data_IF_091006040026
#
_entry.id   IF_091006040026
#
_cell.length_a   1.000
_cell.length_b   1.000
_cell.length_c   1.000
_cell.angle_alpha   90.00
_cell.angle_beta   90.00
_cell.angle_gamma   90.00
#
_symmetry.space_group_name_H-M   'P 1'
#
loop_
_entity.id
_entity.type
_entity.pdbx_description
1 polymer ?
#
# COMPACT_ATOMS: atom_id res chain seq x y z
N UNK A 1 -1.12 -10.18 -8.33
CA UNK A 1 -2.95 -10.26 -7.10
C UNK A 1 -2.47 -8.73 -7.05
N UNK A 2 -3.28 -7.82 -6.65
CA UNK A 2 -3.34 -6.21 -6.25
C UNK A 2 -4.46 -6.41 -5.34
N UNK A 3 -4.53 -6.11 -4.06
CA UNK A 3 -5.33 -5.49 -3.32
C UNK A 3 -5.91 -4.28 -3.07
N UNK A 4 -6.72 -3.56 -3.09
CA UNK A 4 -6.81 -2.20 -3.17
C UNK A 4 -5.90 -1.50 -4.53
N UNK A 5 -6.77 0.21 -4.57
CA UNK A 5 -6.29 1.00 -5.74
C UNK A 5 -5.73 2.14 -5.34
N UNK A 6 -5.98 2.79 -3.81
CA UNK A 6 -5.88 4.17 -3.51
C UNK A 6 -7.06 4.49 -3.79
N UNK A 7 -6.96 5.86 -3.65
CA UNK A 7 -8.25 6.66 -4.35
C UNK A 7 -7.92 7.58 -5.44
N UNK A 8 -9.22 7.95 -6.22
CA UNK A 8 -9.41 8.35 -7.51
C UNK A 8 -8.10 9.27 -7.68
N UNK A 9 -7.41 9.72 -7.09
CA UNK A 9 -6.02 10.45 -7.52
C UNK A 9 -4.69 9.58 -7.72
N UNK A 10 -4.84 8.64 -7.18
CA UNK A 10 -3.77 7.70 -7.41
C UNK A 10 -3.72 6.67 -8.73
N UNK A 11 -4.81 6.82 -9.50
CA UNK A 11 -4.72 5.73 -10.81
C UNK A 11 -3.86 5.87 -11.87
N UNK A 12 -2.85 7.06 -11.87
CA UNK A 12 -1.39 6.80 -12.62
C UNK A 12 -0.48 6.16 -12.21
N UNK A 13 -0.13 6.67 -10.54
CA UNK A 13 0.81 5.83 -9.59
C UNK A 13 0.71 5.06 -9.57
N UNK A 14 -0.86 4.12 -9.09
CA UNK A 14 -1.22 2.77 -9.49
C UNK A 14 0.08 1.92 -10.79
N UNK A 15 -0.97 2.16 -11.30
CA UNK A 15 -0.51 1.61 -12.86
C UNK A 15 0.56 1.50 -13.33
N UNK A 16 1.32 2.67 -13.40
CA UNK A 16 2.38 3.25 -13.68
C UNK A 16 3.52 2.24 -12.46
N UNK A 17 3.42 2.05 -11.04
CA UNK A 17 4.22 1.54 -10.37
C UNK A 17 4.55 0.00 -10.93
N UNK A 18 2.78 -0.84 -10.93
CA UNK A 18 2.75 -1.76 -11.86
C UNK A 18 3.82 -2.56 -12.84
N UNK A 19 3.45 -1.47 -13.69
CA UNK A 19 4.43 -1.40 -15.04
C UNK A 19 6.09 -0.97 -14.94
N UNK A 20 6.14 -0.75 -14.40
CA UNK A 20 7.63 -0.57 -13.38
C UNK A 20 8.24 -1.56 -13.22
N UNK A 21 7.56 -2.21 -12.74
CA UNK A 21 7.82 -3.73 -11.93
C UNK A 21 8.03 -4.81 -13.14
N UNK A 22 7.60 -4.36 -14.54
CA UNK A 22 7.21 -5.15 -15.31
C UNK A 22 6.51 -6.04 -15.88
N UNK A 23 5.39 -5.88 -14.77
CA UNK A 23 4.24 -6.61 -14.78
C UNK A 23 2.81 -6.14 -15.59
N UNK A 24 2.35 -6.56 -16.17
CA UNK A 24 1.81 -6.39 -17.41
C UNK A 24 0.25 -7.21 -17.04
N UNK A 25 0.32 -8.55 -16.26
CA UNK A 25 -0.66 -8.74 -16.41
C UNK A 25 -0.97 -8.98 -14.83
N UNK A 26 -2.57 -9.42 -13.80
CA UNK A 26 -2.86 -9.83 -13.12
C UNK A 26 -3.63 -10.63 -13.09
N UNK A 27 -3.03 -11.59 -12.04
CA UNK A 27 -4.21 -13.18 -11.68
C UNK A 27 -5.66 -12.76 -11.00
N UNK A 28 -5.35 -11.43 -10.18
CA UNK A 28 -6.63 -11.21 -9.06
C UNK A 28 -6.11 -9.89 -9.07
N UNK A 29 -7.30 -9.08 -8.97
CA UNK A 29 -7.71 -7.65 -8.42
C UNK A 29 -8.66 -7.72 -7.32
N UNK A 30 -8.46 -7.29 -6.37
CA UNK A 30 -9.42 -7.70 -4.83
C UNK A 30 -9.62 -5.59 -4.57
N UNK A 31 -10.95 -5.59 -5.00
CA UNK A 31 -11.72 -4.81 -3.86
C UNK A 31 -12.05 -4.91 -1.87
N UNK A 32 -11.35 -4.76 -1.17
CA UNK A 32 -11.82 -5.19 0.26
C UNK A 32 -12.74 -4.32 0.47
N UNK A 33 -13.07 -2.89 0.15
CA UNK A 33 -14.29 -3.09 0.33
C UNK A 33 -14.72 -1.72 -0.44
N UNK A 34 -15.87 -0.90 -1.19
CA UNK A 34 -16.19 0.23 -1.82
C UNK A 34 -15.77 1.32 -1.47
N UNK A 35 -15.20 2.16 -0.30
CA UNK A 35 -14.45 3.32 -0.33
C UNK A 35 -13.77 3.71 -1.10
N UNK A 36 -13.73 4.91 -1.36
CA UNK A 36 -12.77 5.52 -2.48
C UNK A 36 -11.35 5.60 -2.75
N UNK A 37 -10.75 5.39 -1.10
CA UNK A 37 -9.52 5.83 -1.11
C UNK A 37 -9.01 3.91 -1.14
N UNK A 38 -10.00 3.10 -1.23
CA UNK A 38 -9.74 2.01 -1.61
C UNK A 38 -10.07 1.36 -3.25
N UNK A 39 -10.82 1.82 -3.83
CA UNK A 39 -11.17 1.42 -4.97
C UNK A 39 -10.85 2.04 -6.14
N UNK A 40 -10.28 3.81 -5.75
CA UNK A 40 -10.36 4.76 -6.87
C UNK A 40 -9.29 4.74 -7.86
N UNK A 41 -8.68 4.04 -7.54
CA UNK A 41 -7.56 3.60 -8.81
C UNK A 41 -7.57 2.41 -9.48
N UNK A 42 -8.73 1.66 -9.24
CA UNK A 42 -9.16 -0.02 -9.86
C UNK A 42 -9.70 -0.03 -11.19
N UNK A 43 -10.33 1.22 -11.57
CA UNK A 43 -11.00 1.53 -12.78
C UNK A 43 -9.59 1.47 -13.93
N UNK A 44 -8.77 2.43 -13.56
CA UNK A 44 -7.28 2.54 -14.66
C UNK A 44 -6.86 1.11 -14.43
N UNK A 45 -6.49 0.42 -13.22
CA UNK A 45 -5.88 -0.80 -13.31
C UNK A 45 -6.60 -1.69 -14.40
N UNK A 46 -8.11 -1.66 -14.08
CA UNK A 46 -8.50 -2.91 -15.17
C UNK A 46 -8.49 -2.70 -16.34
N UNK A 47 -8.68 -0.91 -16.73
CA UNK A 47 -8.53 -0.75 -17.72
C UNK A 47 -7.48 -0.63 -18.49
N UNK A 48 -6.52 -0.75 -17.99
CA UNK A 48 -5.13 -0.68 -18.62
C UNK A 48 -3.58 -2.03 -18.51
N UNK A 49 -4.16 -2.92 -17.76
CA UNK A 49 -3.37 -3.71 -17.46
C UNK A 49 -4.48 -5.25 -17.98
N UNK A 50 -3.76 -6.39 -18.08
CA UNK A 50 -4.49 -7.50 -18.43
C UNK A 50 -4.99 -8.26 -16.83
N UNK A 51 -6.11 -8.32 -16.48
CA UNK A 51 -6.44 -8.63 -15.18
C UNK A 51 -7.80 -10.02 -15.41
N UNK A 52 -7.39 -10.74 -14.73
CA UNK A 52 -8.38 -12.36 -15.16
C UNK A 52 -9.41 -12.23 -13.61
N UNK A 53 -9.20 -12.16 -12.91
CA UNK A 53 -10.58 -12.40 -12.16
C UNK A 53 -10.37 -10.44 -11.28
N UNK A 54 -11.75 -10.29 -10.96
CA UNK A 54 -12.35 -9.37 -9.97
C UNK A 54 -12.60 -10.22 -8.83
N UNK A 55 -12.55 -9.88 -7.70
CA UNK A 55 -13.15 -10.19 -6.50
C UNK A 55 -13.51 -8.80 -5.75
N UNK A 56 -14.73 -8.68 -5.33
CA UNK A 56 -15.06 -7.66 -4.44
C UNK A 56 -16.20 -7.75 -3.16
N UNK A 57 -15.95 -6.86 -2.35
CA UNK A 57 -16.99 -7.30 -1.15
C UNK A 57 -18.46 -7.67 -1.48
N UNK A 58 -18.97 -8.42 -0.51
CA UNK A 58 -20.50 -8.56 -0.57
C UNK A 58 -21.58 -7.74 0.16
N UNK A 59 -21.79 -6.92 -1.05
CA UNK A 59 -22.53 -5.46 -0.57
C UNK A 59 -22.39 -4.34 -2.07
N UNK A 60 -23.55 -3.73 -2.13
CA UNK A 60 -23.71 -2.57 -3.05
C UNK A 60 -23.40 -1.22 -2.68
N UNK A 61 -22.76 -0.09 -3.29
CA UNK A 61 -22.29 1.10 -3.14
C UNK A 61 -22.78 1.77 -4.36
N UNK A 62 -23.45 3.10 -4.21
CA UNK A 62 -23.95 4.01 -5.31
C UNK A 62 -22.91 4.75 -5.66
N UNK A 63 -22.18 5.29 -5.40
CA UNK A 63 -21.19 5.69 -5.27
C UNK A 63 -20.57 5.50 -6.41
N UNK A 64 -20.06 6.87 -7.19
CA UNK A 64 -19.42 7.22 -8.51
C UNK A 64 -18.13 6.39 -8.52
N UNK A 65 -17.40 6.17 -7.72
CA UNK A 65 -15.77 5.83 -7.89
C UNK A 65 -16.03 4.05 -7.78
N UNK A 66 -17.11 3.89 -7.28
CA UNK A 66 -17.46 2.23 -6.97
C UNK A 66 -17.77 1.73 -8.43
N UNK A 67 -18.81 2.28 -8.91
CA UNK A 67 -19.50 2.47 -9.87
C UNK A 67 -18.44 2.16 -11.53
N UNK A 68 -17.91 3.40 -11.24
CA UNK A 68 -16.33 3.46 -12.59
C UNK A 68 -15.76 2.20 -12.58
N UNK A 69 -15.51 1.81 -11.61
CA UNK A 69 -14.49 0.26 -11.02
C UNK A 69 -15.60 -1.12 -11.88
N UNK A 70 -16.86 -1.30 -11.37
CA UNK A 70 -17.70 -1.79 -11.54
C UNK A 70 -17.50 -1.63 -13.51
N UNK A 71 -17.90 -0.82 -13.52
CA UNK A 71 -18.24 -0.76 -15.27
C UNK A 71 -16.77 -0.83 -15.87
N UNK A 72 -15.88 -0.16 -15.44
CA UNK A 72 -14.17 -1.02 -16.09
C UNK A 72 -14.02 -2.34 -16.23
N UNK A 73 -14.24 -2.80 -15.72
CA UNK A 73 -14.11 -4.83 -15.45
C UNK A 73 -15.17 -4.82 -16.32
N UNK A 74 -16.98 -4.51 -16.26
CA UNK A 74 -17.58 -5.38 -17.28
C UNK A 74 -17.30 -5.12 -18.57
N UNK A 75 -16.95 -3.51 -18.84
CA UNK A 75 -16.08 -3.51 -19.91
C UNK A 75 -15.00 -4.07 -21.16
N UNK A 76 -14.27 -4.55 -19.60
CA UNK A 76 -13.09 -5.57 -19.90
C UNK A 76 -13.25 -6.73 -20.13
N UNK A 77 -14.94 -7.36 -19.79
CA UNK A 77 -15.32 -8.79 -20.32
C UNK A 77 -15.47 -9.22 -19.19
N UNK A 78 -15.19 -8.48 -18.06
CA UNK A 78 -14.79 -9.49 -16.74
C UNK A 78 -16.39 -9.17 -15.65
N UNK A 79 -16.13 -10.30 -14.92
CA UNK A 79 -17.61 -10.18 -13.76
C UNK A 79 -16.78 -10.32 -12.62
N UNK A 80 -17.17 -9.16 -12.09
CA UNK A 80 -16.48 -8.76 -10.71
C UNK A 80 -17.30 -9.87 -9.81
N UNK A 81 -16.83 -10.52 -8.56
CA UNK A 81 -17.79 -11.25 -7.75
C UNK A 81 -17.01 -11.57 -6.33
N UNK A 82 -17.93 -11.73 -5.28
CA UNK A 82 -17.68 -12.38 -3.62
C UNK A 82 -16.88 -13.72 -4.15
N UNK A 83 -15.61 -13.22 -3.95
CA UNK A 83 -14.86 -15.03 -3.50
C UNK A 83 -15.41 -16.00 -2.35
N UNK A 84 -15.34 -16.97 -2.71
CA UNK A 84 -15.62 -18.34 -1.64
C UNK A 84 -14.90 -17.91 -0.49
N UNK A 85 -15.25 -18.11 0.62
CA UNK A 85 -14.77 -17.39 2.17
C UNK A 85 -13.91 -18.96 2.40
N UNK A 86 -12.69 -19.01 3.10
CA UNK A 86 -11.70 -19.94 3.04
C UNK A 86 -11.27 -21.00 2.15
N UNK A 87 -11.65 -20.75 0.72
CA UNK A 87 -10.99 -20.90 -0.42
C UNK A 87 -9.47 -20.58 -0.84
N UNK A 88 -8.70 -21.46 -0.99
CA UNK A 88 -7.09 -20.93 -1.45
C UNK A 88 -7.63 -20.78 -3.08
N UNK A 89 -6.89 -19.76 -3.03
CA UNK A 89 -6.56 -19.33 -4.32
C UNK A 89 -5.26 -19.46 -4.83
N UNK A 90 -4.79 -19.98 -5.99
CA UNK A 90 -3.23 -19.96 -6.52
C UNK A 90 -2.76 -19.00 -6.89
N UNK A 91 -1.33 -18.65 -6.49
CA UNK A 91 -0.17 -17.47 -7.30
C UNK A 91 0.69 -18.23 -7.31
N UNK A 92 0.70 -18.80 -8.38
CA UNK A 92 2.11 -19.78 -8.67
C UNK A 92 2.19 -20.60 -7.65
N UNK A 93 3.44 -20.39 -6.56
CA UNK A 93 3.96 -21.34 -5.71
C UNK A 93 3.27 -21.05 -4.51
N UNK A 94 2.56 -19.64 -4.42
CA UNK A 94 2.01 -19.34 -3.17
C UNK A 94 0.76 -19.28 -3.38
N UNK A 95 -0.49 -18.93 -2.34
CA UNK A 95 -1.60 -18.53 -2.18
C UNK A 95 -2.30 -17.92 -1.75
N UNK A 96 -3.79 -17.57 -1.20
CA UNK A 96 -4.20 -16.56 -0.87
C UNK A 96 -5.62 -17.09 -0.15
N UNK A 97 -6.27 -17.03 1.15
CA UNK A 97 -7.48 -17.10 1.22
C UNK A 97 -8.51 -15.79 1.79
N UNK A 98 -9.41 -15.72 1.17
CA UNK A 98 -10.12 -14.90 1.92
C UNK A 98 -10.96 -14.95 3.60
N UNK A 99 -10.94 -14.62 4.63
CA UNK A 99 -11.47 -14.72 5.76
C UNK A 99 -12.68 -14.76 6.14
N UNK A 100 -12.93 -13.13 5.74
CA UNK A 100 -14.17 -12.51 5.68
C UNK A 100 -14.62 -12.27 4.21
N UNK A 101 -15.95 -11.95 3.97
CA UNK A 101 -16.87 -11.91 3.01
C UNK A 101 -18.09 -11.08 3.16
N UNK A 102 -18.95 -11.35 4.34
CA UNK A 102 -19.76 -10.90 4.38
C UNK A 102 -19.82 -9.89 6.18
N UNK A 103 -19.26 -8.53 6.45
CA UNK A 103 -19.39 -8.01 7.34
C UNK A 103 -20.31 -7.46 8.21
N UNK A 104 -21.95 -7.90 7.63
CA UNK A 104 -22.96 -7.12 7.84
C UNK A 104 -23.28 -5.81 7.05
N UNK A 105 -23.65 -5.10 7.80
CA UNK A 105 -24.26 -3.36 6.85
C UNK A 105 -23.49 -2.44 7.30
N UNK A 106 -22.12 -2.21 7.53
CA UNK A 106 -21.30 -1.87 7.96
C UNK A 106 -20.14 -1.53 6.73
N UNK A 107 -19.98 -0.40 5.86
CA UNK A 107 -18.96 -0.93 4.25
C UNK A 107 -17.87 -1.07 5.24
N UNK A 108 -17.20 -0.61 6.22
CA UNK A 108 -16.04 -0.92 6.13
C UNK A 108 -15.73 -2.40 6.76
N UNK A 109 -16.81 -2.98 7.18
CA UNK A 109 -16.61 -4.23 7.77
C UNK A 109 -17.14 -5.48 6.83
N UNK A 110 -17.64 -4.81 5.59
CA UNK A 110 -17.55 -5.79 4.56
C UNK A 110 -16.13 -6.11 4.10
N UNK A 111 -15.12 -5.78 4.09
CA UNK A 111 -13.69 -5.74 4.30
C UNK A 111 -13.28 -7.15 3.91
N UNK A 112 -12.95 -7.58 2.42
CA UNK A 112 -12.25 -8.88 2.30
C UNK A 112 -11.14 -8.99 3.40
N UNK A 113 -10.90 -9.86 4.20
CA UNK A 113 -9.51 -9.99 5.14
C UNK A 113 -8.93 -11.05 4.02
N UNK A 114 -7.41 -10.85 3.95
CA UNK A 114 -7.09 -11.54 2.72
C UNK A 114 -5.92 -11.82 3.75
N UNK A 115 -5.73 -13.00 3.94
CA UNK A 115 -4.56 -14.41 4.40
C UNK A 115 -3.63 -14.47 3.05
N UNK A 116 -2.40 -14.20 2.98
CA UNK A 116 -1.57 -14.59 1.58
C UNK A 116 -0.07 -15.15 2.36
N UNK A 117 0.23 -16.50 1.58
CA UNK A 117 0.61 -17.29 2.17
C UNK A 117 2.18 -17.67 1.18
N UNK A 118 3.43 -17.43 1.08
CA UNK A 118 4.18 -18.26 0.28
C UNK A 118 5.31 -18.80 1.31
N UNK A 119 5.42 -20.11 0.72
CA UNK A 119 6.22 -21.13 1.99
C UNK A 119 5.64 -21.24 3.23
N UNK A 120 6.53 -20.69 4.01
CA UNK A 120 6.41 -20.05 5.56
C UNK A 120 6.06 -18.60 5.84
N UNK A 121 6.01 -17.98 5.24
CA UNK A 121 5.60 -16.23 5.47
C UNK A 121 4.32 -16.38 5.05
N UNK A 122 3.66 -15.12 5.94
CA UNK A 122 2.06 -15.16 6.38
C UNK A 122 2.08 -13.94 6.29
N UNK A 123 1.10 -13.02 5.42
CA UNK A 123 0.66 -11.56 5.55
C UNK A 123 -0.65 -11.35 5.39
N UNK A 124 -0.98 -10.75 6.65
CA UNK A 124 -2.64 -10.72 6.71
C UNK A 124 -2.86 -9.23 5.88
N UNK A 125 -4.13 -8.86 5.17
CA UNK A 125 -4.71 -7.56 4.74
C UNK A 125 -6.14 -7.50 5.40
N UNK A 126 -6.02 -6.65 5.92
CA UNK A 126 -7.27 -6.27 6.81
C UNK A 126 -8.51 -5.41 6.03
N UNK A 127 -7.94 -4.99 5.17
CA UNK A 127 -8.54 -3.28 4.67
C UNK A 127 -9.19 -2.78 5.81
N UNK A 128 -10.47 -2.14 5.53
CA UNK A 128 -10.67 -1.40 7.00
C UNK A 128 -11.88 -2.35 7.64
N UNK A 129 -11.46 -4.13 8.33
CA UNK A 129 -12.17 -4.51 8.90
C UNK A 129 -11.80 -4.41 10.36
N UNK A 130 -12.92 -4.27 11.24
CA UNK A 130 -13.09 -3.70 12.48
C UNK A 130 -13.55 -4.57 13.27
N UNK A 131 -13.36 -4.56 14.86
CA UNK A 131 -13.46 -5.47 15.92
C UNK A 131 -14.45 -6.65 15.50
N UNK A 132 -15.81 -5.94 14.88
CA UNK A 132 -16.90 -6.95 15.06
C UNK A 132 -16.30 -8.39 13.95
N UNK A 133 -14.91 -8.06 13.21
CA UNK A 133 -14.76 -9.03 11.56
C UNK A 133 -13.44 -9.74 12.53
N UNK A 134 -13.03 -9.32 13.00
CA UNK A 134 -11.95 -9.60 14.04
C UNK A 134 -12.31 -10.80 14.43
N UNK A 135 -13.15 -10.58 15.74
CA UNK A 135 -13.80 -11.39 15.88
C UNK A 135 -14.49 -12.62 15.74
N UNK A 136 -14.80 -12.29 14.71
CA UNK A 136 -15.64 -12.97 13.90
C UNK A 136 -14.73 -14.55 13.10
N UNK A 137 -13.82 -13.76 12.68
CA UNK A 137 -12.43 -14.40 11.91
C UNK A 137 -11.15 -14.70 13.22
N UNK A 138 -11.12 -14.53 14.51
CA UNK A 138 -10.30 -14.66 15.31
C UNK A 138 -9.68 -16.39 15.66
N UNK A 139 -11.04 -17.63 15.14
CA UNK A 139 -10.38 -18.51 14.88
C UNK A 139 -9.69 -19.31 14.04
N UNK A 140 -9.43 -18.11 12.85
CA UNK A 140 -9.70 -18.86 11.37
C UNK A 140 -7.57 -18.00 11.26
N UNK A 141 -7.34 -17.26 12.17
CA UNK A 141 -6.30 -16.45 12.15
C UNK A 141 -5.36 -17.40 13.02
N UNK A 142 -4.11 -17.00 12.63
CA UNK A 142 -2.98 -17.52 13.57
C UNK A 142 -2.05 -16.71 13.41
N UNK A 143 -0.60 -17.31 14.24
CA UNK A 143 0.59 -15.88 14.26
C UNK A 143 0.66 -15.50 12.45
N UNK A 144 1.26 -14.28 12.12
CA UNK A 144 1.14 -13.57 10.77
C UNK A 144 2.60 -12.91 10.74
N UNK A 145 3.65 -12.97 9.71
CA UNK A 145 4.71 -12.06 9.72
C UNK A 145 4.64 -10.39 9.27
N UNK A 146 3.75 -10.02 8.76
CA UNK A 146 3.74 -9.41 8.35
C UNK A 146 1.77 -9.05 8.65
N UNK A 147 1.41 -7.53 9.43
CA UNK A 147 -0.15 -7.21 9.28
C UNK A 147 0.21 -5.87 8.78
N UNK A 148 -0.96 -5.80 7.38
CA UNK A 148 -1.38 -4.68 7.10
C UNK A 148 -2.58 -4.24 8.16
N UNK A 149 -2.58 -3.40 9.34
CA UNK A 149 -3.48 -2.81 10.15
C UNK A 149 -4.90 -2.23 10.03
N UNK A 150 -5.70 -2.61 10.20
CA UNK A 150 -6.94 -2.40 9.70
C UNK A 150 -7.30 -1.10 9.80
N UNK A 151 -8.38 -0.87 8.75
CA UNK A 151 -8.70 0.64 8.86
C UNK A 151 -7.98 1.77 9.09
N UNK A 152 -6.42 1.69 8.55
CA UNK A 152 -5.66 3.00 8.44
C UNK A 152 -4.55 3.48 9.83
N UNK A 153 -5.10 2.37 10.75
CA UNK A 153 -5.06 2.28 12.16
C UNK A 153 -5.81 3.00 12.85
N UNK A 154 -7.02 3.11 12.86
CA UNK A 154 -8.32 3.25 13.42
C UNK A 154 -8.78 2.66 14.57
N UNK A 155 -8.95 3.59 16.16
CA UNK A 155 -9.56 2.81 16.80
C UNK A 155 -10.59 1.65 17.39
N UNK A 156 -11.33 1.61 16.22
CA UNK A 156 -12.34 0.72 15.91
C UNK A 156 -12.11 -0.59 15.01
N UNK A 157 -10.47 -0.74 15.47
CA UNK A 157 -9.65 -2.08 14.34
C UNK A 157 -8.67 -2.07 15.29
N UNK A 158 -7.93 -3.54 14.82
CA UNK A 158 -7.05 -3.81 15.97
C UNK A 158 -7.11 -3.94 17.35
N UNK A 159 -8.09 -4.54 17.94
CA UNK A 159 -8.28 -5.02 19.06
C UNK A 159 -6.87 -6.16 20.01
N UNK A 160 -7.15 -5.88 21.21
CA UNK A 160 -6.11 -6.33 21.89
C UNK A 160 -6.10 -7.87 21.83
N UNK A 161 -7.45 -8.65 22.02
CA UNK A 161 -7.39 -9.80 21.50
C UNK A 161 -7.20 -10.51 19.80
N UNK A 162 -7.67 -9.63 18.71
CA UNK A 162 -7.22 -9.67 17.67
C UNK A 162 -5.27 -9.52 17.67
N UNK A 163 -4.82 -9.11 17.89
CA UNK A 163 -3.62 -8.60 18.29
C UNK A 163 -2.90 -9.33 18.58
N UNK A 164 -3.00 -9.72 19.62
CA UNK A 164 -2.18 -10.85 20.54
C UNK A 164 -2.27 -12.37 20.11
N UNK A 165 -3.54 -12.87 19.44
CA UNK A 165 -3.62 -13.72 18.02
C UNK A 165 -2.66 -13.89 17.14
N UNK A 166 -2.55 -12.53 16.00
CA UNK A 166 -2.18 -12.31 14.98
C UNK A 166 -0.36 -12.70 15.17
N UNK A 167 -0.14 -11.79 16.37
CA UNK A 167 1.32 -11.59 17.08
C UNK A 167 2.46 -11.22 15.93
N UNK A 168 1.97 -10.35 15.30
CA UNK A 168 3.11 -9.80 13.61
C UNK A 168 4.49 -9.38 13.73
N UNK A 169 5.49 -9.80 12.98
CA UNK A 169 6.47 -8.91 13.30
C UNK A 169 6.54 -7.82 12.86
N UNK A 170 5.85 -7.86 11.73
CA UNK A 170 5.79 -6.20 10.91
C UNK A 170 4.53 -6.23 11.09
N UNK A 171 4.08 -4.74 11.02
CA UNK A 171 3.06 -3.68 10.84
C UNK A 171 2.69 -2.81 10.08
N UNK A 172 2.00 -3.06 8.93
CA UNK A 172 1.91 -1.73 8.00
C UNK A 172 0.71 -0.57 8.47
N UNK A 173 0.82 0.21 8.25
CA UNK A 173 0.02 1.47 8.53
C UNK A 173 0.43 2.26 6.97
N UNK A 174 -1.69 1.69 6.38
CA UNK A 174 -1.31 2.73 5.00
C UNK A 174 -2.16 4.23 5.84
N UNK A 175 -1.54 5.34 5.71
CA UNK A 175 -2.10 6.59 5.94
C UNK A 175 -1.46 8.03 5.28
N UNK A 176 -2.59 8.81 4.99
CA UNK A 176 -1.60 9.92 4.43
C UNK A 176 -1.39 10.87 5.53
N UNK A 177 -0.46 12.19 4.98
CA UNK A 177 0.52 12.90 5.79
C UNK A 177 -0.58 13.90 6.26
N UNK A 178 -0.99 13.86 7.18
CA UNK A 178 -2.09 15.25 7.63
C UNK A 178 -3.35 14.79 7.28
N UNK A 179 -3.61 13.58 7.20
CA UNK A 179 -5.02 13.00 6.82
C UNK A 179 -5.86 13.44 8.02
N UNK A 180 -7.31 13.79 7.99
CA UNK A 180 -8.16 14.76 8.24
C UNK A 180 -8.99 13.69 9.54
N UNK A 181 -8.57 12.46 9.64
CA UNK A 181 -9.26 11.53 10.64
C UNK A 181 -8.22 11.15 11.52
N UNK A 182 -7.11 11.79 11.64
CA UNK A 182 -6.11 11.35 12.57
C UNK A 182 -5.44 10.11 12.94
N UNK A 183 -5.49 9.38 11.61
CA UNK A 183 -4.87 8.12 12.01
C UNK A 183 -3.49 8.59 11.31
N UNK A 184 -2.38 7.27 12.17
CA UNK A 184 -3.28 6.27 12.88
C UNK A 184 -3.77 6.75 14.72
N UNK A 185 -4.59 6.18 15.62
CA UNK A 185 -4.92 6.64 16.84
C UNK A 185 -3.76 6.19 17.62
N UNK A 186 -3.82 6.87 18.64
CA UNK A 186 -2.78 6.44 19.59
C UNK A 186 -3.39 5.32 20.32
N UNK A 187 -5.00 5.01 20.19
CA UNK A 187 -5.05 3.76 21.32
C UNK A 187 -4.47 2.92 20.28
N UNK A 188 -4.41 2.37 19.23
CA UNK A 188 -4.08 1.97 17.70
C UNK A 188 -2.44 1.16 18.11
N UNK A 189 -1.80 2.26 17.82
CA UNK A 189 -0.26 2.70 18.16
C UNK A 189 0.32 2.10 19.11
N UNK A 190 -0.76 2.48 20.69
CA UNK A 190 0.00 1.82 21.77
C UNK A 190 0.19 0.37 21.75
N UNK A 191 -0.74 -0.59 20.95
CA UNK A 191 -0.78 -1.64 21.07
C UNK A 191 0.52 -2.35 20.32
N UNK A 192 1.35 -1.60 19.25
CA UNK A 192 2.47 -1.73 18.15
C UNK A 192 3.55 -2.01 18.94
N UNK A 193 3.83 -1.60 20.53
CA UNK A 193 4.94 -1.17 20.72
C UNK A 193 6.13 -2.22 20.85
N UNK A 194 5.93 -3.29 21.22
CA UNK A 194 6.74 -4.63 20.56
C UNK A 194 6.82 -5.10 18.92
N UNK A 195 6.19 -4.58 17.88
CA UNK A 195 6.32 -4.64 16.79
C UNK A 195 7.08 -3.43 16.00
N UNK A 196 7.80 -4.01 14.76
CA UNK A 196 8.43 -3.35 13.78
C UNK A 196 7.59 -2.04 13.41
N UNK A 197 7.10 -1.29 13.28
CA UNK A 197 6.03 -0.77 12.33
C UNK A 197 6.66 0.02 11.29
N UNK A 198 5.91 0.06 10.35
CA UNK A 198 5.98 0.97 8.70
C UNK A 198 4.82 1.65 8.33
N UNK A 199 5.05 3.25 8.38
CA UNK A 199 3.92 4.05 7.69
C UNK A 199 4.39 4.88 6.42
N UNK A 200 3.14 4.44 5.34
CA UNK A 200 3.17 5.29 4.48
C UNK A 200 3.48 6.70 4.95
N UNK A 201 2.79 7.83 5.76
CA UNK A 201 2.86 9.13 5.78
C UNK A 201 4.53 9.57 6.33
N UNK A 202 5.00 8.37 6.21
CA UNK A 202 6.48 8.65 7.43
C UNK A 202 7.69 8.24 5.49
N UNK A 203 7.11 7.00 5.29
CA UNK A 203 7.83 6.33 4.47
C UNK A 203 7.82 5.95 2.95
N UNK A 204 6.60 6.64 2.87
CA UNK A 204 5.82 6.62 1.41
C UNK A 204 5.95 5.40 1.06
N UNK A 205 6.20 4.86 0.06
CA UNK A 205 6.28 3.77 -0.59
C UNK A 205 7.10 2.48 0.33
N UNK A 206 6.77 1.26 0.86
CA UNK A 206 7.08 0.52 1.79
C UNK A 206 7.12 -0.72 0.44
N UNK A 207 8.54 -1.63 1.03
CA UNK A 207 8.25 -2.64 0.42
C UNK A 207 8.72 -4.07 0.89
N UNK A 208 8.05 -4.58 1.07
CA UNK A 208 8.52 -6.10 1.59
C UNK A 208 8.81 -7.07 0.58
N UNK A 209 9.92 -8.04 0.82
CA UNK A 209 10.29 -9.15 0.31
C UNK A 209 10.25 -9.99 1.10
N UNK A 210 9.27 -11.27 0.26
CA UNK A 210 8.87 -12.65 0.85
C UNK A 210 9.80 -13.47 0.17
N UNK A 211 10.48 -14.00 0.67
CA UNK A 211 11.30 -15.46 0.53
C UNK A 211 10.95 -16.92 0.38
N UNK A 212 9.50 -17.01 1.38
CA UNK A 212 9.16 -18.21 1.55
C UNK A 212 9.70 -18.21 2.95
N UNK A 213 10.67 -17.78 3.19
CA UNK A 213 11.48 -18.44 4.08
C UNK A 213 11.71 -17.15 5.40
N UNK A 214 11.22 -16.15 5.01
CA UNK A 214 11.39 -15.06 5.79
C UNK A 214 10.87 -13.57 5.17
N UNK A 215 10.26 -12.38 5.57
CA UNK A 215 10.02 -11.25 4.88
C UNK A 215 11.54 -10.06 5.64
N UNK A 216 11.57 -9.50 4.47
CA UNK A 216 12.35 -8.04 4.67
C UNK A 216 11.76 -6.71 3.66
N UNK A 217 12.16 -5.93 4.54
CA UNK A 217 12.03 -4.69 4.22
C UNK A 217 13.14 -3.79 4.31
N UNK A 218 13.47 -2.68 3.39
CA UNK A 218 14.60 -1.57 3.11
C UNK A 218 13.93 -0.55 3.99
N UNK A 219 12.97 -0.46 4.34
CA UNK A 219 11.93 0.66 4.72
C UNK A 219 12.47 1.18 6.56
N UNK A 220 12.66 1.84 6.49
CA UNK A 220 12.90 2.07 8.10
C UNK A 220 11.82 2.51 8.83
N UNK A 221 12.10 1.78 10.07
CA UNK A 221 11.00 1.29 11.41
C UNK A 221 10.23 2.90 11.47
N UNK A 222 9.15 3.22 11.43
CA UNK A 222 8.00 3.90 11.66
C UNK A 222 7.98 4.56 13.42
N UNK A 223 7.30 5.64 13.32
CA UNK A 223 6.95 6.03 14.50
C UNK A 223 5.55 5.32 15.15
N UNK A 224 5.69 5.42 16.57
CA UNK A 224 4.08 5.10 17.44
C UNK A 224 3.45 6.19 17.61
N UNK A 225 3.45 7.60 16.69
CA UNK A 225 3.20 8.71 17.44
C UNK A 225 1.50 8.74 16.69
N UNK A 226 0.81 9.10 17.20
CA UNK A 226 -0.71 9.03 16.68
C UNK A 226 -0.42 10.03 15.34
N UNK A 227 -1.47 10.02 14.29
CA UNK A 227 -1.48 10.90 13.21
C UNK A 227 -1.67 12.40 12.99
N UNK A 228 -1.02 12.45 12.14
CA UNK A 228 -1.25 14.29 11.46
C UNK A 228 -0.56 15.33 12.01
N UNK A 229 0.62 14.93 13.09
CA UNK A 229 2.11 15.77 12.99
C UNK A 229 3.00 14.98 12.45
N UNK A 230 3.63 15.94 11.58
CA UNK A 230 5.13 15.30 10.84
C UNK A 230 5.89 15.35 11.66
N UNK A 231 6.39 14.44 12.53
CA UNK A 231 7.73 14.91 13.74
C UNK A 231 8.87 15.07 12.29
N UNK A 232 9.18 15.54 11.32
CA UNK A 232 10.78 16.04 10.62
C UNK A 232 11.98 14.87 11.48
N UNK A 233 12.34 14.43 10.45
CA UNK A 233 13.17 13.75 11.40
C UNK A 233 15.15 14.70 11.61
N UNK A 234 14.99 14.97 12.87
CA UNK A 234 16.03 16.08 13.01
C UNK A 234 17.25 14.92 12.89
N UNK A 235 17.75 14.99 11.50
CA UNK A 235 19.64 14.68 11.38
C UNK A 235 20.30 15.15 12.71
N UNK A 236 20.74 14.66 13.65
CA UNK A 236 22.16 14.78 14.44
C UNK A 236 23.25 14.87 13.19
N UNK A 237 23.96 15.88 13.14
CA UNK A 237 25.22 16.33 12.37
C UNK A 237 25.98 15.77 13.34
N UNK A 238 26.70 15.01 13.52
CA UNK A 238 27.79 15.12 13.89
C UNK A 238 28.51 13.57 13.86
N UNK A 239 29.76 13.11 13.30
CA UNK A 239 30.90 12.13 13.48
C UNK A 239 30.99 11.62 12.15
N UNK A 240 31.99 11.75 11.42
CA UNK A 240 32.56 11.15 10.25
C UNK A 240 34.17 11.34 10.72
N UNK A 241 34.60 9.73 10.80
CA UNK A 241 36.22 9.37 10.60
C UNK A 241 36.46 9.52 9.54
N UNK A 242 37.14 9.88 8.84
CA UNK A 242 37.88 9.51 7.35
C UNK A 242 38.70 8.38 7.38
N UNK A 243 38.50 7.50 6.57
CA UNK A 243 39.87 6.86 6.27
C UNK A 243 39.97 6.60 4.73
N UNK A 244 40.94 6.69 4.15
CA UNK A 244 41.30 6.48 2.41
C UNK A 244 41.59 5.42 2.12
N UNK A 245 41.12 4.49 1.71
CA UNK A 245 42.09 3.59 0.50
C UNK A 245 41.06 2.76 -0.20
N UNK A 246 41.66 3.31 -1.70
CA UNK A 246 40.46 2.58 -3.20
C UNK A 246 41.36 1.14 -2.93
N UNK A 247 40.50 0.19 -3.24
CA UNK A 247 41.11 -0.49 -4.70
C UNK A 247 39.99 -0.29 -5.84
N UNK A 248 40.78 0.24 -7.01
CA UNK A 248 39.98 -0.06 -8.65
C UNK A 248 39.16 -1.24 -8.65
N UNK A 249 38.47 -1.42 -8.90
CA UNK A 249 37.42 -2.21 -10.11
C UNK A 249 36.80 -1.56 -11.13
N UNK A 250 36.78 -2.10 -12.55
CA UNK A 250 36.50 -1.60 -13.53
C UNK A 250 34.70 -1.21 -13.91
N UNK A 251 34.75 -0.37 -15.08
CA UNK A 251 33.37 0.16 -14.78
C UNK A 251 32.75 -0.65 -16.06
N UNK A 252 31.50 -1.05 -15.68
CA UNK A 252 29.97 -1.62 -16.24
C UNK A 252 29.08 0.03 -16.53
N UNK A 253 28.85 0.21 -17.71
CA UNK A 253 28.37 1.55 -17.95
C UNK A 253 26.55 1.42 -16.90
N UNK A 254 26.46 2.11 -16.32
CA UNK A 254 25.38 2.31 -14.76
C UNK A 254 24.39 3.28 -15.89
N UNK A 255 23.06 2.72 -16.10
CA UNK A 255 21.87 3.72 -16.37
C UNK A 255 22.21 4.32 -15.09
N UNK A 256 22.17 5.80 -15.47
CA UNK A 256 21.95 6.74 -14.42
C UNK A 256 20.36 7.10 -13.84
N UNK A 257 20.28 6.56 -12.53
CA UNK A 257 19.39 6.49 -11.89
C UNK A 257 18.98 7.87 -11.38
N UNK A 258 19.12 8.82 -11.70
CA UNK A 258 18.92 10.35 -11.56
C UNK A 258 17.77 10.77 -10.70
N UNK A 259 17.25 10.91 -9.34
CA UNK A 259 16.18 11.34 -8.72
C UNK A 259 15.37 12.69 -8.68
N UNK A 260 14.35 12.63 -9.55
CA UNK A 260 13.46 13.52 -9.76
C UNK A 260 12.60 13.87 -8.95
N UNK A 261 11.67 15.21 -8.62
CA UNK A 261 10.48 15.78 -8.59
C UNK A 261 9.22 15.76 -9.08
N UNK A 262 8.40 15.67 -8.12
CA UNK A 262 6.85 15.84 -9.30
C UNK A 262 6.09 16.35 -8.62
N UNK A 263 4.55 16.97 -8.85
CA UNK A 263 3.54 16.76 -8.26
C UNK A 263 2.52 16.13 -9.07
N UNK A 264 1.24 15.70 -8.37
CA UNK A 264 0.57 14.83 -9.05
C UNK A 264 -0.23 15.66 -9.88
N UNK A 265 -0.65 16.51 -9.64
CA UNK A 265 -1.49 17.34 -11.21
C UNK A 265 -0.36 18.58 -11.82
N UNK A 266 1.13 18.24 -11.88
CA UNK A 266 2.00 18.88 -12.95
C UNK A 266 2.05 18.04 -14.22
N UNK A 267 2.50 18.76 -15.05
CA UNK A 267 2.69 17.94 -16.52
C UNK A 267 4.08 17.83 -16.53
N UNK A 268 5.60 18.12 -15.83
CA UNK A 268 6.49 17.77 -15.98
C UNK A 268 7.22 17.41 -14.89
N UNK A 269 8.21 16.67 -14.52
CA UNK A 269 9.09 16.41 -13.78
C UNK A 269 10.43 17.70 -13.01
N UNK A 270 11.10 17.32 -11.97
CA UNK A 270 12.20 18.56 -11.52
C UNK A 270 12.95 17.93 -11.36
N UNK A 271 14.54 17.91 -11.95
CA UNK A 271 15.67 17.74 -11.24
C UNK A 271 16.16 18.26 -9.61
N UNK A 272 15.49 19.39 -9.16
CA UNK A 272 15.59 19.75 -8.25
C UNK A 272 14.31 20.02 -7.33
N UNK A 273 14.16 19.69 -6.01
CA UNK A 273 13.08 19.88 -5.43
C UNK A 273 13.08 20.92 -4.95
N UNK A 274 14.02 22.40 -4.81
CA UNK A 274 13.97 23.47 -4.88
C UNK A 274 13.45 24.44 -6.14
N UNK A 275 13.18 23.68 -7.45
CA UNK A 275 12.99 24.54 -8.32
C UNK A 275 11.70 25.31 -8.09
N UNK A 276 11.85 26.63 -8.50
CA UNK A 276 10.62 27.63 -8.65
C UNK A 276 9.27 27.34 -9.01
N UNK A 277 9.05 26.30 -9.77
CA UNK A 277 7.74 25.32 -10.36
C UNK A 277 7.02 25.08 -9.43
N UNK A 278 7.37 24.30 -8.49
CA UNK A 278 7.71 23.97 -7.44
C UNK A 278 7.50 24.17 -5.88
N UNK A 279 7.66 25.74 -5.98
CA UNK A 279 7.36 26.36 -5.07
C UNK A 279 6.05 26.96 -4.20
N UNK A 280 5.08 26.44 -4.98
CA UNK A 280 3.83 26.43 -4.42
C UNK A 280 2.89 25.45 -4.55
N UNK A 281 3.58 24.33 -4.56
CA UNK A 281 3.12 22.99 -4.18
C UNK A 281 3.12 22.73 -3.20
N UNK A 282 1.94 21.91 -2.75
CA UNK A 282 1.48 21.65 -1.54
C UNK A 282 1.75 19.68 -1.25
N UNK A 283 2.09 19.15 -2.47
CA UNK A 283 2.93 17.69 -2.17
C UNK A 283 3.46 17.93 -3.81
N UNK A 284 5.21 17.33 -2.88
CA UNK A 284 5.66 17.27 -3.87
C UNK A 284 6.87 15.88 -4.04
N UNK A 285 6.63 14.93 -5.17
CA UNK A 285 6.88 13.26 -4.71
C UNK A 285 8.57 13.42 -5.65
N UNK A 286 8.92 12.41 -5.29
CA UNK A 286 10.14 11.68 -5.43
C UNK A 286 10.79 10.27 -6.02
N UNK A 287 11.67 10.33 -6.67
CA UNK A 287 11.72 9.16 -7.46
C UNK A 287 12.54 9.05 -8.48
N UNK A 288 12.33 8.34 -9.54
CA UNK A 288 13.00 7.70 -10.91
C UNK A 288 12.21 8.57 -11.90
N UNK A 289 12.84 9.04 -12.92
CA UNK A 289 11.92 9.43 -14.32
C UNK A 289 10.22 8.46 -14.37
N UNK A 290 11.12 7.52 -14.37
CA UNK A 290 9.59 6.35 -14.88
C UNK A 290 8.87 6.29 -13.75
N UNK A 291 8.88 6.31 -12.45
CA UNK A 291 8.17 6.84 -11.15
C UNK A 291 7.31 7.80 -11.47
N UNK A 292 7.85 8.83 -12.25
CA UNK A 292 7.17 10.37 -11.90
C UNK A 292 5.93 10.23 -12.98
N UNK A 293 6.03 9.18 -14.06
CA UNK A 293 4.99 9.27 -14.78
C UNK A 293 5.12 10.47 -15.88
N UNK A 294 6.18 11.09 -15.86
CA UNK A 294 6.08 12.63 -16.67
C UNK A 294 7.05 12.45 -17.73
N UNK A 295 6.63 12.91 -18.89
CA UNK A 295 7.89 12.66 -20.36
C UNK A 295 8.62 13.77 -20.52
N UNK A 296 8.07 14.55 -19.73
CA UNK A 296 8.12 16.59 -19.87
C UNK A 296 9.42 17.03 -19.00
N UNK A 297 10.67 17.39 -19.22
CA UNK A 297 11.26 17.95 -17.91
C UNK A 297 11.31 18.99 -17.86
N UNK A 298 11.03 19.99 -17.01
CA UNK A 298 10.75 21.07 -16.27
C UNK A 298 11.82 22.25 -16.52
N UNK A 299 10.93 22.89 -18.10
CA UNK A 299 12.13 24.26 -18.15
C UNK A 299 13.18 25.19 -17.22
N UNK A 300 12.56 25.11 -16.25
CA UNK A 300 12.92 26.02 -15.35
C UNK A 300 14.28 25.41 -14.43
N UNK A 301 14.36 24.02 -14.07
CA UNK A 301 15.34 23.44 -13.26
C UNK A 301 16.35 22.40 -14.10
N UNK A 302 15.92 22.30 -15.51
CA UNK A 302 16.63 21.14 -16.16
C UNK A 302 17.76 21.95 -17.18
#
# INVERSE_FOLDING_TARGET
>A
MLVDGGDNDDETLVVNYIKSKGITELEYVIATHPHADHVGGLDAVVSELNVKTVFVANGDSDTKTYRDFIEAAINRGLSPSVPLEDKKFLLGNAYFTVLNTNGGNDTNNQSLVVEYVNGEDKILLMGDAEKEVEEEILSKVSKVDLLKVGHHGSRSSTSQAFFDKVSPKYAVITCGINNKYGHPHQETVSKLTEVEVHRTDECGHIVFVSTGKGIETACEEGSLTSGGKSVKPTASSDDLPNDTTSPVVEQIPSSSTQVVYWTLKGKSYHVAKECPALSRSKGIYSGTIAESGKDDPCDQCY
#
